data_IF_016064190257
#
_entry.id   IF_016064190257
#
_cell.length_a   1.000
_cell.length_b   1.000
_cell.length_c   1.000
_cell.angle_alpha   90.00
_cell.angle_beta   90.00
_cell.angle_gamma   90.00
#
_symmetry.space_group_name_H-M   'P 1'
#
loop_
_entity.id
_entity.type
_entity.pdbx_description
1 polymer ?
#
# COMPACT_ATOMS: atom_id res chain seq x y z
N UNK A 1 -7.94 -20.85 -1.11
CA UNK A 1 -7.30 -19.35 -0.69
C UNK A 1 -7.27 -19.44 -2.62
N UNK A 2 -8.56 -18.75 -3.22
CA UNK A 2 -8.54 -18.83 -4.75
C UNK A 2 -8.83 -17.11 -5.19
N UNK A 3 -8.48 -16.40 -4.23
CA UNK A 3 -8.50 -14.76 -4.58
C UNK A 3 -7.49 -14.43 -5.47
N UNK A 4 -6.13 -15.13 -5.88
CA UNK A 4 -5.28 -14.07 -6.73
C UNK A 4 -4.45 -15.53 -7.39
N UNK A 5 -5.08 -16.78 -7.71
CA UNK A 5 -4.60 -17.90 -7.86
C UNK A 5 -3.31 -17.97 -8.96
N UNK A 6 -3.55 -17.17 -9.76
CA UNK A 6 -2.43 -16.61 -11.03
C UNK A 6 -1.94 -15.29 -11.34
N UNK A 7 -1.89 -14.71 -9.96
CA UNK A 7 -0.92 -13.19 -9.94
C UNK A 7 0.37 -13.56 -9.85
N UNK A 8 1.28 -12.70 -10.20
CA UNK A 8 2.70 -12.87 -10.39
C UNK A 8 3.00 -11.64 -10.48
N UNK A 9 2.39 -10.43 -10.44
CA UNK A 9 2.60 -9.13 -10.13
C UNK A 9 3.26 -8.73 -8.82
N UNK A 10 3.38 -7.11 -8.16
CA UNK A 10 3.39 -6.86 -6.79
C UNK A 10 1.89 -6.67 -6.65
N UNK A 11 1.71 -6.66 -5.31
CA UNK A 11 0.50 -6.62 -4.72
C UNK A 11 1.15 -5.17 -3.44
N UNK A 12 -0.16 -4.31 -3.91
CA UNK A 12 -0.05 -2.77 -2.78
C UNK A 12 -0.46 -3.44 -1.46
N UNK A 13 -0.70 -3.15 -0.36
CA UNK A 13 -1.17 -3.67 0.71
C UNK A 13 -0.81 -2.83 1.97
N UNK A 14 -1.88 -3.04 3.06
CA UNK A 14 -2.12 -2.37 3.94
C UNK A 14 -1.30 -2.69 5.22
N UNK A 15 -0.55 -3.98 4.73
CA UNK A 15 0.15 -4.94 6.10
C UNK A 15 -0.38 -5.75 6.89
N UNK A 16 -1.81 -6.30 6.63
CA UNK A 16 -2.55 -7.37 6.81
C UNK A 16 -1.89 -8.44 6.58
N UNK A 17 -1.34 -9.30 7.75
CA UNK A 17 -0.59 -10.61 7.63
C UNK A 17 -0.65 -11.59 6.82
N UNK A 18 -2.22 -11.88 7.28
CA UNK A 18 -2.76 -13.23 5.96
C UNK A 18 -2.31 -12.72 4.21
N UNK A 19 -1.86 -11.69 4.29
CA UNK A 19 -1.70 -11.31 2.71
C UNK A 19 -0.40 -12.03 2.38
N UNK A 20 0.66 -11.84 2.91
CA UNK A 20 1.99 -12.57 3.01
C UNK A 20 1.79 -13.76 2.05
N UNK A 21 0.87 -14.86 2.64
CA UNK A 21 0.44 -16.24 2.06
C UNK A 21 0.31 -16.30 0.70
N UNK A 22 -0.02 -15.09 -0.25
CA UNK A 22 -0.25 -15.36 -1.55
C UNK A 22 1.20 -15.17 -2.23
N UNK A 23 1.42 -16.16 -3.23
CA UNK A 23 2.32 -16.42 -3.67
C UNK A 23 2.62 -15.29 -5.11
N UNK A 24 3.03 -13.96 -4.56
CA UNK A 24 3.48 -12.64 -5.08
C UNK A 24 4.24 -11.85 -4.68
N UNK A 25 4.92 -10.74 -4.99
CA UNK A 25 5.73 -9.88 -4.81
C UNK A 25 4.68 -9.25 -3.67
N UNK A 26 5.51 -8.43 -2.78
CA UNK A 26 4.69 -7.65 -1.87
C UNK A 26 5.42 -6.53 -1.81
N UNK A 27 4.20 -5.39 -1.44
CA UNK A 27 4.49 -4.27 -1.29
C UNK A 27 3.75 -3.08 -0.49
N UNK A 28 4.31 -2.29 0.87
CA UNK A 28 3.47 -2.38 1.84
C UNK A 28 3.24 -0.49 1.62
N UNK A 29 1.78 -0.16 2.09
CA UNK A 29 0.92 1.11 1.26
C UNK A 29 1.92 2.02 2.57
N UNK A 30 2.68 2.93 2.10
CA UNK A 30 3.11 3.88 2.86
C UNK A 30 2.38 5.13 3.79
N UNK A 31 1.12 4.93 2.92
CA UNK A 31 -0.42 5.93 3.67
C UNK A 31 -0.76 5.31 5.12
N UNK A 32 -0.77 4.44 4.77
CA UNK A 32 -0.90 3.68 6.91
C UNK A 32 0.30 4.34 7.43
N UNK A 33 1.49 3.33 6.95
CA UNK A 33 2.76 4.14 8.07
C UNK A 33 2.74 5.39 8.38
N UNK A 34 2.58 6.50 7.48
CA UNK A 34 2.21 8.10 7.67
C UNK A 34 1.37 8.19 8.77
N UNK A 35 0.14 7.37 8.81
CA UNK A 35 -1.19 7.58 9.52
C UNK A 35 -0.56 7.00 10.64
N UNK A 36 0.07 5.57 11.15
CA UNK A 36 0.54 5.26 11.81
C UNK A 36 1.88 6.40 12.42
N UNK A 37 2.55 7.02 12.28
CA UNK A 37 3.86 7.17 12.19
C UNK A 37 3.26 8.86 12.68
N UNK A 38 2.27 9.39 12.19
CA UNK A 38 1.36 10.79 12.38
C UNK A 38 0.76 10.55 13.90
N UNK A 39 0.38 9.50 14.14
CA UNK A 39 -0.15 8.96 15.66
C UNK A 39 1.11 8.91 16.64
N UNK A 40 2.26 8.19 16.23
CA UNK A 40 3.03 7.99 17.44
C UNK A 40 3.83 9.48 17.54
N UNK A 41 3.64 10.51 16.56
CA UNK A 41 4.29 11.52 16.58
C UNK A 41 3.78 12.71 17.34
N UNK A 42 1.88 12.32 17.07
CA UNK A 42 1.02 13.96 17.84
C UNK A 42 0.51 13.07 19.07
N UNK A 43 0.37 11.53 19.08
CA UNK A 43 0.21 11.19 20.87
C UNK A 43 1.49 11.18 21.90
N UNK A 44 2.57 10.64 21.23
CA UNK A 44 3.74 9.80 22.19
C UNK A 44 4.55 11.02 22.10
N UNK A 45 4.45 12.21 20.83
CA UNK A 45 5.92 13.17 20.91
C UNK A 45 7.31 12.58 20.57
N UNK A 46 7.14 11.44 20.18
CA UNK A 46 8.40 10.33 19.50
C UNK A 46 8.76 11.47 18.12
N UNK A 47 10.01 11.98 18.27
CA UNK A 47 10.62 13.10 17.23
C UNK A 47 11.01 11.73 15.96
N UNK A 48 11.66 10.85 16.28
CA UNK A 48 11.99 9.74 14.93
C UNK A 48 11.02 9.35 14.45
N UNK A 49 9.41 10.03 14.67
CA UNK A 49 8.56 9.32 13.58
C UNK A 49 8.59 10.49 12.79
N UNK A 50 8.26 11.68 13.13
CA UNK A 50 8.41 13.30 12.56
C UNK A 50 9.30 12.85 11.54
N UNK A 51 10.93 12.40 11.97
CA UNK A 51 12.01 11.83 11.00
C UNK A 51 11.74 11.19 9.78
N UNK A 52 10.72 9.89 10.27
CA UNK A 52 10.83 8.81 9.36
C UNK A 52 9.47 9.38 7.89
N UNK A 53 8.29 9.77 8.84
CA UNK A 53 7.32 10.79 7.73
C UNK A 53 8.39 11.59 6.64
N UNK A 54 8.81 12.55 7.60
CA UNK A 54 9.99 13.45 6.73
C UNK A 54 11.04 12.79 5.21
N UNK A 55 11.41 11.38 6.10
CA UNK A 55 12.30 10.49 5.28
C UNK A 55 11.28 9.90 3.64
N UNK A 56 10.24 9.50 4.22
CA UNK A 56 9.51 8.71 3.33
C UNK A 56 9.13 9.74 2.32
N UNK A 57 8.54 11.23 2.80
CA UNK A 57 7.89 11.96 1.68
C UNK A 57 9.36 12.21 0.79
N UNK A 58 10.29 12.50 1.23
CA UNK A 58 11.61 13.11 0.61
C UNK A 58 11.97 11.78 -0.73
N UNK A 59 12.14 10.66 -0.43
CA UNK A 59 12.19 9.66 -1.04
C UNK A 59 11.06 9.56 -2.24
N UNK A 60 9.85 9.64 -1.57
CA UNK A 60 8.94 9.72 -2.56
C UNK A 60 8.48 10.35 -3.68
N UNK A 61 9.29 11.99 -3.14
CA UNK A 61 9.48 13.14 -3.92
C UNK A 61 10.39 13.10 -5.03
N UNK A 62 12.08 12.68 -4.97
CA UNK A 62 12.97 12.56 -5.44
C UNK A 62 12.85 11.00 -6.63
N UNK A 63 11.92 10.14 -6.26
CA UNK A 63 11.43 8.85 -7.25
C UNK A 63 10.17 9.21 -8.00
N UNK A 64 9.54 10.32 -7.43
CA UNK A 64 8.68 10.95 -8.63
C UNK A 64 9.23 11.97 -9.97
N UNK A 65 10.26 12.92 -9.08
CA UNK A 65 11.05 13.62 -10.24
C UNK A 65 11.16 13.04 -11.07
N UNK A 66 12.46 12.06 -10.55
CA UNK A 66 13.23 10.54 -11.72
C UNK A 66 12.59 9.96 -12.42
N UNK A 67 11.27 9.65 -11.84
CA UNK A 67 10.34 8.65 -12.89
C UNK A 67 10.22 9.89 -13.96
N UNK A 68 9.55 11.09 -13.55
CA UNK A 68 9.63 11.97 -15.03
C UNK A 68 10.35 12.46 -15.85
N UNK A 69 11.72 12.15 -15.30
CA UNK A 69 12.73 12.39 -16.32
C UNK A 69 13.23 11.23 -16.60
N UNK A 70 13.01 10.16 -16.71
CA UNK A 70 13.48 8.65 -17.15
C UNK A 70 14.70 8.54 -16.38
N UNK A 71 15.06 9.32 -15.11
CA UNK A 71 16.62 8.75 -14.47
C UNK A 71 16.56 7.59 -14.09
N UNK A 72 17.05 6.66 -13.51
CA UNK A 72 17.76 5.65 -12.68
C UNK A 72 18.30 6.45 -11.27
N UNK A 73 17.96 6.13 -10.18
CA UNK A 73 18.73 6.78 -8.60
C UNK A 73 19.84 5.60 -9.06
N UNK A 74 21.54 6.24 -8.50
CA UNK A 74 22.39 6.12 -8.23
C UNK A 74 22.80 5.19 -7.06
N UNK A 75 23.70 4.31 -7.02
CA UNK A 75 23.27 3.14 -5.88
C UNK A 75 24.11 3.88 -5.10
N UNK A 76 24.68 4.87 -4.57
CA UNK A 76 25.17 5.91 -3.61
C UNK A 76 24.19 6.48 -3.32
N UNK A 77 23.58 7.20 -3.55
CA UNK A 77 21.74 8.06 -3.34
C UNK A 77 21.09 6.76 -2.58
N UNK A 78 21.17 5.73 -3.51
CA UNK A 78 20.48 4.44 -2.83
C UNK A 78 21.02 3.79 -1.27
N UNK A 79 22.42 3.75 -0.89
CA UNK A 79 23.14 3.60 -0.15
C UNK A 79 22.55 4.55 1.11
N UNK A 80 22.61 6.04 0.48
CA UNK A 80 22.38 7.12 1.57
C UNK A 80 20.45 6.75 2.16
N UNK A 81 20.10 6.21 1.31
CA UNK A 81 18.29 6.38 1.34
C UNK A 81 18.61 5.12 2.88
N UNK A 82 19.21 3.83 2.37
CA UNK A 82 19.30 2.86 3.37
C UNK A 82 19.70 3.27 5.03
N UNK A 83 20.93 4.07 4.81
CA UNK A 83 21.27 4.55 5.69
C UNK A 83 20.62 5.32 6.54
N UNK A 84 20.15 6.34 6.28
CA UNK A 84 19.02 7.56 6.69
C UNK A 84 18.15 6.58 7.70
N UNK A 85 16.97 5.59 7.19
CA UNK A 85 16.01 4.74 7.16
C UNK A 85 16.92 3.94 8.51
N UNK A 86 17.51 3.07 8.14
CA UNK A 86 18.23 2.60 9.38
C UNK A 86 18.53 3.27 10.58
N UNK A 87 18.87 4.33 10.76
CA UNK A 87 19.49 5.28 11.52
C UNK A 87 17.97 5.47 12.46
N UNK A 88 16.86 6.11 11.92
CA UNK A 88 15.79 6.58 11.70
C UNK A 88 15.41 5.30 12.59
N UNK A 89 15.07 4.11 12.29
CA UNK A 89 14.63 2.79 12.99
C UNK A 89 15.00 2.54 14.08
N UNK A 90 16.99 3.01 14.10
CA UNK A 90 17.19 2.50 15.85
C UNK A 90 17.11 3.62 16.75
N UNK A 91 17.19 5.06 16.08
CA UNK A 91 16.63 5.42 17.09
C UNK A 91 15.11 5.48 17.25
N UNK A 92 14.40 4.82 17.06
CA UNK A 92 12.96 4.40 17.39
C UNK A 92 12.83 3.27 18.47
N UNK A 93 13.66 2.12 18.12
CA UNK A 93 14.15 1.66 19.05
C UNK A 93 15.05 1.36 20.47
N UNK A 94 15.87 2.66 20.34
CA UNK A 94 16.26 3.79 21.58
C UNK A 94 15.37 4.17 22.18
N UNK A 95 13.96 4.60 21.49
CA UNK A 95 13.39 5.18 22.26
C UNK A 95 12.48 4.73 22.93
N UNK A 96 12.35 3.20 22.51
CA UNK A 96 11.34 2.29 22.95
C UNK A 96 11.97 0.92 22.99
N UNK A 97 12.76 0.61 23.89
CA UNK A 97 13.77 -0.16 24.64
C UNK A 97 12.48 -1.86 24.01
N UNK A 98 12.51 -3.32 23.96
CA UNK A 98 11.74 -3.82 23.66
C UNK A 98 11.72 -4.04 25.33
N UNK A 99 10.29 -4.47 25.89
CA UNK A 99 9.96 -5.06 27.24
C UNK A 99 11.36 -6.07 27.40
N UNK A 100 11.99 -5.73 28.50
CA UNK A 100 12.98 -6.66 29.19
C UNK A 100 11.78 -8.02 29.68
N UNK A 101 12.18 -9.47 29.17
CA UNK A 101 11.52 -10.48 29.37
C UNK A 101 11.48 -10.90 30.77
N UNK A 102 10.83 -10.45 31.35
CA UNK A 102 10.63 -11.19 33.15
C UNK A 102 10.23 -12.62 32.09
N UNK A 103 10.42 -13.61 32.48
CA UNK A 103 10.25 -14.88 32.18
C UNK A 103 8.91 -15.53 32.92
N UNK A 104 7.91 -15.15 32.78
CA UNK A 104 6.41 -15.57 33.02
C UNK A 104 5.99 -15.96 31.98
N UNK A 105 5.96 -17.65 31.85
CA UNK A 105 5.33 -18.71 30.91
C UNK A 105 3.94 -18.33 30.53
N UNK A 106 3.08 -16.97 30.34
CA UNK A 106 2.29 -17.04 30.13
C UNK A 106 1.84 -17.68 28.48
N UNK A 107 0.78 -18.16 28.44
CA UNK A 107 -0.02 -18.95 26.89
C UNK A 107 -0.12 -17.77 26.07
N UNK A 108 0.69 -17.42 25.26
CA UNK A 108 0.59 -16.11 24.07
C UNK A 108 1.31 -15.64 23.89
N UNK A 109 1.22 -14.61 22.90
CA UNK A 109 2.49 -13.48 22.83
C UNK A 109 2.22 -12.37 23.68
N UNK A 110 3.07 -11.88 24.34
CA UNK A 110 3.12 -10.33 25.05
C UNK A 110 2.31 -9.34 24.11
N UNK A 111 1.59 -9.00 24.43
CA UNK A 111 0.63 -7.97 23.56
C UNK A 111 2.17 -6.26 23.71
N UNK A 112 2.65 -6.57 22.67
CA UNK A 112 3.53 -5.33 22.17
C UNK A 112 2.74 -3.81 22.25
N UNK A 113 3.24 -2.56 22.52
CA UNK A 113 2.66 -1.51 22.29
C UNK A 113 2.41 -1.44 20.49
N UNK A 114 1.65 0.13 20.11
CA UNK A 114 1.44 0.31 19.46
C UNK A 114 2.96 0.53 18.26
N UNK A 115 3.75 1.32 18.97
CA UNK A 115 4.94 2.06 18.82
C UNK A 115 5.71 0.79 18.69
N UNK A 116 5.93 -0.02 19.43
CA UNK A 116 6.74 -1.06 18.72
C UNK A 116 6.70 -2.25 18.14
N UNK A 117 5.39 -2.34 17.67
CA UNK A 117 4.86 -2.64 16.34
C UNK A 117 5.12 -2.18 15.24
N UNK A 118 4.66 -0.52 15.15
CA UNK A 118 4.80 -0.03 13.95
C UNK A 118 6.85 -0.36 13.40
N UNK A 119 7.68 -0.57 14.62
CA UNK A 119 8.82 -0.25 14.98
C UNK A 119 9.31 -1.54 14.02
N UNK A 120 8.69 -2.62 14.53
CA UNK A 120 8.79 -3.99 14.06
C UNK A 120 8.62 -4.29 12.52
N UNK A 121 7.40 -3.62 12.44
CA UNK A 121 7.04 -3.88 10.64
C UNK A 121 8.07 -2.99 9.70
N UNK A 122 8.63 -1.72 9.86
CA UNK A 122 8.89 -1.25 9.57
C UNK A 122 10.93 -1.73 9.31
N UNK A 123 11.33 -2.41 10.44
CA UNK A 123 12.36 -3.01 10.16
C UNK A 123 12.56 -4.30 9.59
N UNK A 124 11.26 -5.32 9.97
CA UNK A 124 11.00 -6.89 9.50
C UNK A 124 10.59 -6.48 7.93
N UNK A 125 10.00 -5.36 7.48
CA UNK A 125 9.31 -5.64 5.78
C UNK A 125 9.87 -4.32 5.59
N UNK A 126 11.28 -3.65 5.69
CA UNK A 126 11.86 -2.67 4.96
C UNK A 126 12.00 -2.71 3.47
N UNK A 127 12.41 -4.07 2.82
CA UNK A 127 12.13 -4.38 1.52
C UNK A 127 10.63 -3.72 0.63
N UNK A 128 9.56 -4.12 1.48
CA UNK A 128 8.23 -4.00 1.19
C UNK A 128 7.75 -2.54 1.28
N UNK A 129 8.70 -1.62 2.51
CA UNK A 129 7.95 -0.62 2.84
C UNK A 129 8.89 0.41 1.61
N UNK A 130 10.40 0.18 1.70
CA UNK A 130 11.03 0.81 0.45
C UNK A 130 10.84 0.47 -1.16
N UNK A 131 10.13 -0.67 -1.78
CA UNK A 131 10.14 -0.90 -2.78
C UNK A 131 10.42 0.26 -4.10
N UNK A 132 9.21 1.38 -3.49
CA UNK A 132 8.61 2.55 -4.41
C UNK A 132 10.19 3.20 -4.56
N UNK A 133 11.29 3.02 -4.02
CA UNK A 133 12.89 3.73 -4.42
C UNK A 133 13.62 2.49 -5.16
N UNK A 134 13.52 1.77 -5.42
CA UNK A 134 13.68 0.76 -6.44
C UNK A 134 13.49 0.62 -7.81
N UNK A 135 12.04 0.78 -7.68
CA UNK A 135 11.20 0.66 -8.98
C UNK A 135 10.31 1.77 -8.70
N UNK A 136 10.62 2.70 -9.63
CA UNK A 136 9.52 3.81 -9.75
C UNK A 136 8.32 3.99 -10.75
N UNK A 137 8.02 2.29 -11.15
CA UNK A 137 6.80 1.60 -11.49
C UNK A 137 5.68 1.29 -10.05
N UNK A 138 6.32 1.09 -9.12
CA UNK A 138 5.82 0.86 -7.75
C UNK A 138 5.49 1.78 -7.13
N UNK A 139 3.86 2.09 -6.91
CA UNK A 139 3.03 3.20 -6.14
C UNK A 139 3.69 3.60 -4.75
N UNK A 140 3.69 4.71 -3.95
CA UNK A 140 3.91 4.78 -2.80
C UNK A 140 2.95 4.50 -1.96
N UNK A 141 1.54 4.42 -2.58
CA UNK A 141 0.61 4.45 -1.69
C UNK A 141 -0.52 3.29 -2.59
N UNK A 142 -1.29 2.47 -1.84
CA UNK A 142 -2.60 2.17 -2.43
C UNK A 142 -4.05 2.42 -2.97
N UNK A 143 -4.12 4.24 -3.00
CA UNK A 143 -4.81 4.92 -3.47
C UNK A 143 -6.00 4.50 -4.79
N UNK A 144 -5.85 4.04 -5.06
CA UNK A 144 -6.05 3.61 -6.58
C UNK A 144 -7.17 2.29 -5.92
N UNK A 145 -6.54 1.53 -5.41
CA UNK A 145 -7.43 0.28 -4.81
C UNK A 145 -8.11 0.47 -3.83
N UNK A 146 -8.19 1.68 -3.15
CA UNK A 146 -9.27 1.80 -1.78
C UNK A 146 -9.95 2.85 -2.71
N UNK A 147 -9.87 3.59 -4.05
CA UNK A 147 -11.00 4.23 -4.34
C UNK A 147 -11.66 3.68 -5.32
N UNK A 148 -11.47 2.44 -6.19
CA UNK A 148 -11.76 1.24 -7.05
C UNK A 148 -13.18 0.40 -5.65
N UNK A 149 -12.49 0.01 -4.73
CA UNK A 149 -13.52 -0.63 -3.58
C UNK A 149 -14.78 0.45 -2.88
N UNK A 150 -14.01 1.75 -3.06
CA UNK A 150 -14.97 2.76 -1.73
C UNK A 150 -16.42 3.09 -2.21
N UNK A 151 -16.94 2.77 -3.60
CA UNK A 151 -18.02 2.42 -4.09
C UNK A 151 -18.81 1.22 -4.30
N UNK A 152 -18.22 0.40 -3.40
CA UNK A 152 -18.83 -0.79 -2.89
C UNK A 152 -19.38 -0.50 -1.56
N UNK A 153 -18.45 -0.03 -0.55
CA UNK A 153 -19.08 0.70 0.66
C UNK A 153 -19.79 1.72 0.50
N UNK A 154 -19.45 2.36 -0.28
CA UNK A 154 -21.15 3.46 -0.68
C UNK A 154 -22.42 2.79 -0.59
N UNK A 155 -22.48 2.02 -1.50
CA UNK A 155 -23.97 1.05 -1.63
C UNK A 155 -24.00 0.10 0.18
N UNK A 156 -22.97 0.01 0.31
CA UNK A 156 -23.25 -0.66 1.47
C UNK A 156 -24.06 0.38 2.60
N UNK A 157 -23.47 1.46 2.88
CA UNK A 157 -23.66 2.39 3.56
C UNK A 157 -24.91 3.25 3.49
N UNK A 158 -25.23 3.86 2.44
CA UNK A 158 -26.05 4.71 2.02
C UNK A 158 -27.09 4.23 0.91
N UNK A 159 -26.85 3.46 0.05
CA UNK A 159 -27.52 2.91 -1.24
C UNK A 159 -28.50 1.43 -0.68
N UNK A 160 -28.78 1.15 0.41
CA UNK A 160 -29.40 0.37 1.14
C UNK A 160 -28.38 -1.32 1.25
N UNK A 161 -27.54 -1.57 0.88
CA UNK A 161 -26.66 -2.53 0.35
C UNK A 161 -27.43 -3.80 -1.20
N UNK A 162 -27.27 -4.40 -1.29
CA UNK A 162 -27.62 -5.37 -2.31
C UNK A 162 -28.64 -6.36 -2.16
N UNK A 163 -29.60 -6.39 -2.94
CA UNK A 163 -30.14 -7.64 -2.47
C UNK A 163 -30.45 -8.56 -3.08
N UNK A 164 -29.64 -9.03 -3.85
CA UNK A 164 -29.02 -10.14 -4.86
C UNK A 164 -27.55 -9.82 -4.88
N UNK A 165 -27.22 -11.39 -4.89
CA UNK A 165 -25.52 -11.76 -5.43
C UNK A 165 -25.53 -11.31 -6.71
N UNK A 166 -26.47 -11.62 -7.44
CA UNK A 166 -26.73 -11.07 -9.00
C UNK A 166 -26.20 -9.67 -9.06
N UNK A 167 -27.02 -9.01 -8.62
CA UNK A 167 -27.05 -7.78 -8.71
C UNK A 167 -25.36 -6.83 -8.33
N UNK A 168 -25.35 -7.47 -7.32
CA UNK A 168 -23.76 -7.35 -6.59
C UNK A 168 -22.66 -7.49 -7.65
N UNK A 169 -22.62 -9.00 -8.46
CA UNK A 169 -22.29 -9.17 -8.94
C UNK A 169 -22.13 -8.56 -10.66
N UNK A 170 -23.40 -7.57 -10.85
CA UNK A 170 -23.56 -6.99 -11.97
C UNK A 170 -23.28 -5.63 -12.09
N UNK A 171 -22.78 -5.10 -10.75
CA UNK A 171 -22.21 -3.96 -10.35
C UNK A 171 -20.77 -3.95 -10.27
N UNK A 172 -19.88 -5.31 -9.64
CA UNK A 172 -18.44 -5.16 -9.51
C UNK A 172 -17.74 -5.21 -11.15
N UNK A 173 -18.98 -5.91 -11.98
CA UNK A 173 -18.30 -6.45 -13.77
C UNK A 173 -18.28 -4.92 -14.15
N UNK A 174 -19.80 -4.05 -13.66
CA UNK A 174 -19.74 -2.41 -14.63
C UNK A 174 -19.15 -1.65 -13.65
N UNK A 175 -18.75 -1.65 -12.62
CA UNK A 175 -17.34 -1.08 -12.04
C UNK A 175 -15.89 -1.58 -11.98
N UNK A 176 -15.49 -2.22 -12.67
CA UNK A 176 -14.27 -2.71 -13.13
C UNK A 176 -14.23 -2.53 -14.35
N UNK A 177 -15.33 -2.86 -15.37
CA UNK A 177 -14.98 -1.64 -16.48
C UNK A 177 -14.62 -1.07 -16.62
N UNK A 178 -15.28 0.16 -15.82
CA UNK A 178 -14.97 1.77 -16.00
C UNK A 178 -13.87 2.16 -14.89
N UNK A 179 -13.28 1.24 -14.00
CA UNK A 179 -11.93 1.04 -13.54
C UNK A 179 -11.19 0.98 -14.30
N UNK A 180 -10.94 -0.01 -15.25
CA UNK A 180 -10.12 -0.35 -16.43
C UNK A 180 -9.98 0.58 -17.53
N UNK A 181 -11.22 1.29 -17.85
CA UNK A 181 -10.98 2.22 -18.77
C UNK A 181 -10.37 3.37 -18.47
N UNK A 182 -11.11 4.17 -17.18
CA UNK A 182 -9.98 5.06 -16.81
C UNK A 182 -8.42 4.92 -16.52
N UNK A 183 -7.74 3.80 -15.67
CA UNK A 183 -6.53 3.29 -16.14
C UNK A 183 -5.76 3.39 -17.05
N UNK A 184 -6.66 3.00 -18.19
CA UNK A 184 -6.06 3.06 -19.69
C UNK A 184 -6.42 4.50 -20.32
N UNK A 185 -6.98 5.66 -19.90
CA UNK A 185 -7.04 6.96 -19.90
C UNK A 185 -7.81 7.21 -21.50
N UNK A 186 -8.77 6.15 -21.71
CA UNK A 186 -10.13 6.02 -22.39
C UNK A 186 -11.62 6.94 -21.70
N UNK A 187 -11.71 7.45 -22.53
CA UNK A 187 -13.24 8.11 -22.50
C UNK A 187 -14.12 7.40 -21.82
N UNK A 188 -14.87 7.24 -20.67
CA UNK A 188 -16.04 6.52 -19.91
C UNK A 188 -17.15 6.55 -20.59
N UNK A 189 -17.41 7.31 -21.28
CA UNK A 189 -18.63 7.97 -21.97
C UNK A 189 -18.90 7.11 -23.26
N UNK A 190 -18.07 7.42 -24.07
CA UNK A 190 -17.24 6.70 -25.21
C UNK A 190 -17.54 5.05 -25.30
N UNK A 191 -16.74 4.49 -23.95
CA UNK A 191 -16.93 2.83 -24.01
C UNK A 191 -17.96 2.22 -23.54
N UNK A 192 -18.79 3.22 -22.89
CA UNK A 192 -20.21 2.82 -22.22
C UNK A 192 -20.77 2.68 -23.69
N UNK A 193 -20.81 3.68 -24.32
CA UNK A 193 -21.45 3.90 -26.01
C UNK A 193 -21.13 2.80 -26.55
N UNK A 194 -19.79 2.31 -26.54
CA UNK A 194 -19.62 1.06 -27.57
C UNK A 194 -19.57 0.50 -27.17
N UNK A 195 -20.23 -0.35 -26.36
CA UNK A 195 -20.46 -1.81 -25.45
C UNK A 195 -21.69 -1.63 -25.78
N UNK A 196 -22.67 -0.49 -25.53
CA UNK A 196 -24.01 -0.65 -25.59
C UNK A 196 -24.31 -0.98 -26.89
N UNK A 197 -24.16 -0.63 -28.23
CA UNK A 197 -24.13 -0.58 -29.39
C UNK A 197 -23.45 -1.83 -29.66
N UNK A 198 -23.03 -2.71 -28.84
CA UNK A 198 -22.33 -3.92 -29.36
C UNK A 198 -21.11 -3.98 -30.13
N UNK A 199 -20.45 -3.08 -29.54
CA UNK A 199 -18.83 -2.46 -30.25
C UNK A 199 -18.33 -3.23 -29.28
N UNK A 200 -17.16 -3.53 -29.59
CA UNK A 200 -15.75 -3.94 -28.62
C UNK A 200 -15.41 -2.67 -28.24
N UNK A 201 -14.33 -2.81 -27.09
CA UNK A 201 -13.44 -2.04 -26.31
C UNK A 201 -12.32 -2.96 -26.17
N UNK A 202 -11.14 -2.24 -26.85
CA UNK A 202 -9.87 -2.97 -26.72
C UNK A 202 -9.13 -2.54 -25.47
N UNK A 203 -9.51 -3.24 -24.81
CA UNK A 203 -8.69 -2.66 -23.10
C UNK A 203 -7.34 -3.66 -23.08
N UNK A 204 -6.29 -3.04 -22.73
CA UNK A 204 -4.87 -3.74 -22.15
C UNK A 204 -4.85 -4.44 -21.11
N UNK A 205 -4.30 -5.23 -21.22
CA UNK A 205 -4.32 -6.38 -19.75
C UNK A 205 -2.39 -6.70 -19.65
N UNK A 206 -1.92 -6.05 -20.07
CA UNK A 206 -0.30 -6.59 -19.80
C UNK A 206 -0.11 -6.45 -18.71
N UNK A 207 0.14 -6.80 -18.02
CA UNK A 207 1.49 -6.63 -16.70
C UNK A 207 2.34 -5.88 -17.07
N UNK A 208 2.53 -4.68 -16.79
CA UNK A 208 3.82 -3.64 -16.40
C UNK A 208 4.20 -3.69 -15.05
#
# INVERSE_FOLDING_TARGET
>A
MGILPAFKGRAVHDHWSPYFKYECDHVLCNAHHLRELTFVYEHYGQSWAQKMIGFLCEVKNDSEERRKKGKAVDLEQLKRYERKYNRIVSEGFKANPPPLSEKIKKRGREKKGKVLSLLERLRDHRKETLSFMYDFTIPFDNNLAERDIRMMKFQQKVSGLFRTFSGAEQFCIIRSFISTVKKQDFSVIDALEKVLKGKQVFLEFNCR
#
